data_IF_358791998047
#
_entry.id   IF_358791998047
#
_cell.length_a   1.000
_cell.length_b   1.000
_cell.length_c   1.000
_cell.angle_alpha   90.00
_cell.angle_beta   90.00
_cell.angle_gamma   90.00
#
_symmetry.space_group_name_H-M   'P 1'
#
loop_
_entity.id
_entity.type
_entity.pdbx_description
1 polymer ?
#
# COMPACT_ATOMS: atom_id res chain seq x y z
N UNK A 1 -3.13 21.64 14.12
CA UNK A 1 -1.99 21.06 13.34
C UNK A 1 -2.12 19.57 13.05
N UNK A 2 -2.38 19.96 11.79
CA UNK A 2 -2.72 18.22 11.36
C UNK A 2 -2.48 18.51 9.58
N UNK A 3 -1.41 18.88 8.75
CA UNK A 3 -1.40 19.32 7.98
C UNK A 3 -1.32 18.06 7.13
N UNK A 4 0.06 16.97 7.18
CA UNK A 4 0.78 15.89 7.06
C UNK A 4 -0.05 14.47 7.09
N UNK A 5 -1.15 14.47 7.65
CA UNK A 5 -2.33 13.24 7.02
C UNK A 5 -3.14 13.68 6.08
N UNK A 6 -3.40 14.93 5.95
CA UNK A 6 -4.15 15.17 4.31
C UNK A 6 -3.38 15.01 3.33
N UNK A 7 -1.73 15.29 3.25
CA UNK A 7 -1.28 15.51 1.95
C UNK A 7 -0.53 14.18 1.47
N UNK A 8 -0.95 13.09 2.29
CA UNK A 8 -0.72 11.80 1.38
C UNK A 8 -2.12 11.53 0.89
N UNK A 9 -2.91 11.49 1.24
CA UNK A 9 -4.76 11.07 0.93
C UNK A 9 -4.40 11.96 -0.38
N UNK A 10 -4.41 13.10 -0.37
CA UNK A 10 -4.25 14.81 -1.80
C UNK A 10 -3.48 13.66 -2.83
N UNK A 11 -1.87 13.11 -2.73
CA UNK A 11 -1.11 12.41 -3.33
C UNK A 11 -2.28 11.32 -4.24
N UNK A 12 -2.99 9.80 -3.60
CA UNK A 12 -4.07 9.23 -3.47
C UNK A 12 -5.45 9.87 -4.84
N UNK A 13 -5.66 11.27 -4.41
CA UNK A 13 -6.91 11.65 -5.28
C UNK A 13 -6.20 12.08 -6.50
N UNK A 14 -5.04 12.61 -6.29
CA UNK A 14 -4.14 13.19 -7.68
C UNK A 14 -3.39 12.19 -8.50
N UNK A 15 -3.59 10.92 -8.12
CA UNK A 15 -3.00 9.54 -8.78
C UNK A 15 -1.55 9.94 -8.78
N UNK A 16 -0.82 10.94 -7.77
CA UNK A 16 0.73 11.20 -7.88
C UNK A 16 1.48 10.12 -6.86
N UNK A 17 2.46 10.09 -7.69
CA UNK A 17 3.91 9.16 -6.81
C UNK A 17 4.68 10.19 -5.96
N UNK A 18 4.53 9.56 -4.74
CA UNK A 18 5.73 10.12 -4.06
C UNK A 18 7.12 10.14 -4.85
N UNK A 19 8.01 11.60 -4.18
CA UNK A 19 9.48 11.47 -4.96
C UNK A 19 10.10 10.58 -4.11
N UNK A 20 10.74 10.00 -5.64
CA UNK A 20 12.00 8.57 -5.31
C UNK A 20 12.72 8.87 -4.64
N UNK A 21 13.17 9.61 -4.31
CA UNK A 21 14.67 10.42 -3.96
C UNK A 21 15.08 10.02 -2.32
N UNK A 22 13.94 11.01 -1.29
CA UNK A 22 14.45 10.29 -0.39
C UNK A 22 14.64 8.73 0.39
N UNK A 23 13.41 7.99 -0.32
CA UNK A 23 13.63 6.45 -0.16
C UNK A 23 15.12 5.83 -0.69
N UNK A 24 15.08 6.61 -1.86
CA UNK A 24 15.94 5.88 -2.48
C UNK A 24 17.58 6.43 -1.34
N UNK A 25 17.97 7.08 -1.06
CA UNK A 25 18.76 8.14 -0.47
C UNK A 25 18.99 6.91 0.55
N UNK A 26 17.43 7.15 1.62
CA UNK A 26 17.54 6.52 3.07
C UNK A 26 18.10 4.86 2.50
N UNK A 27 17.83 3.99 1.73
CA UNK A 27 18.41 2.72 0.83
C UNK A 27 19.94 2.81 1.15
N UNK A 28 20.18 3.81 0.00
CA UNK A 28 21.92 3.79 -0.21
C UNK A 28 22.56 4.33 1.30
N UNK A 29 21.89 4.81 2.17
CA UNK A 29 22.37 5.53 3.56
C UNK A 29 22.34 4.15 4.08
N UNK A 30 21.55 3.29 4.23
CA UNK A 30 21.63 2.36 5.19
C UNK A 30 22.31 1.10 4.41
N UNK A 31 22.72 0.79 2.94
CA UNK A 31 23.46 -0.21 2.60
C UNK A 31 25.01 0.22 2.54
N UNK A 32 25.28 1.51 2.81
CA UNK A 32 26.47 2.29 2.71
C UNK A 32 26.90 2.00 4.03
N UNK A 33 26.33 2.51 5.28
CA UNK A 33 26.32 1.67 6.80
C UNK A 33 26.50 0.77 6.91
N UNK A 34 25.35 -0.14 6.07
CA UNK A 34 26.31 -1.49 6.56
C UNK A 34 27.19 -2.44 5.96
N UNK A 35 27.31 -2.12 4.71
CA UNK A 35 29.08 -2.36 4.31
C UNK A 35 30.34 -1.76 4.94
N UNK A 36 30.35 -0.38 5.42
CA UNK A 36 30.63 0.03 6.38
C UNK A 36 31.51 -0.62 7.69
N UNK A 37 30.50 -1.03 8.09
CA UNK A 37 30.40 -1.61 9.96
C UNK A 37 31.13 -3.33 9.23
N UNK A 38 30.75 -3.99 7.79
CA UNK A 38 31.06 -5.32 7.38
C UNK A 38 32.59 -5.30 7.30
N UNK A 39 32.95 -3.58 6.41
CA UNK A 39 34.18 -3.62 6.36
C UNK A 39 35.30 -3.61 7.85
N UNK A 40 34.55 -2.74 8.21
CA UNK A 40 35.09 -2.24 10.06
C UNK A 40 35.18 -3.59 10.89
N UNK A 41 34.41 -4.57 10.37
CA UNK A 41 34.62 -5.78 11.12
C UNK A 41 35.41 -7.02 10.53
N UNK A 42 35.67 -6.73 9.44
CA UNK A 42 37.04 -7.41 8.56
C UNK A 42 38.40 -6.59 8.53
N UNK A 43 38.83 -5.56 8.50
CA UNK A 43 39.71 -4.87 8.88
C UNK A 43 40.44 -4.79 10.28
N UNK A 44 39.54 -4.28 11.01
CA UNK A 44 39.98 -4.17 12.23
C UNK A 44 40.01 -4.99 13.51
N UNK A 45 40.86 -6.39 13.07
CA UNK A 45 40.43 -7.87 14.13
C UNK A 45 40.81 -7.61 15.73
N UNK A 46 41.02 -6.41 16.00
CA UNK A 46 41.17 -6.02 17.54
C UNK A 46 39.99 -5.12 18.27
N UNK A 47 39.08 -4.70 17.07
CA UNK A 47 37.12 -4.44 17.52
C UNK A 47 37.08 -5.72 18.50
N UNK A 48 37.29 -6.52 18.29
CA UNK A 48 36.69 -7.59 18.75
C UNK A 48 37.27 -8.18 20.39
N UNK A 49 38.45 -7.71 20.04
CA UNK A 49 38.57 -7.99 21.46
C UNK A 49 37.96 -7.26 23.06
N UNK A 50 37.22 -6.19 22.70
CA UNK A 50 36.43 -5.84 24.27
C UNK A 50 35.29 -6.64 24.04
N UNK A 51 34.50 -7.40 23.42
CA UNK A 51 33.41 -7.96 24.08
C UNK A 51 33.54 -9.47 24.23
N UNK A 52 33.42 -9.88 25.62
CA UNK A 52 34.00 -11.13 26.29
C UNK A 52 32.61 -12.31 26.18
N UNK A 53 32.01 -12.26 25.27
CA UNK A 53 31.24 -13.37 25.14
C UNK A 53 30.81 -13.73 23.52
N UNK A 54 30.86 -14.81 23.40
CA UNK A 54 30.61 -15.69 21.93
C UNK A 54 28.98 -15.18 21.45
N UNK A 55 28.18 -15.46 22.45
CA UNK A 55 26.63 -14.62 22.47
C UNK A 55 26.54 -13.64 21.59
N UNK A 56 27.56 -12.88 21.88
CA UNK A 56 27.91 -11.36 21.13
C UNK A 56 28.00 -11.13 20.01
N UNK A 57 29.26 -11.92 19.67
CA UNK A 57 30.04 -12.11 18.14
C UNK A 57 28.92 -12.44 17.15
N UNK A 58 28.03 -13.32 17.28
CA UNK A 58 27.15 -14.56 15.88
C UNK A 58 25.68 -13.23 16.03
N UNK A 59 25.53 -12.48 17.16
CA UNK A 59 24.60 -11.28 16.86
C UNK A 59 25.11 -10.39 15.97
N UNK A 60 26.36 -10.12 16.13
CA UNK A 60 27.22 -8.69 15.37
C UNK A 60 27.11 -8.84 13.87
N UNK A 61 27.46 -10.19 13.35
CA UNK A 61 28.03 -10.77 12.11
C UNK A 61 26.38 -10.57 11.64
N UNK A 62 25.25 -10.82 11.94
CA UNK A 62 24.01 -11.20 11.95
C UNK A 62 22.97 -9.89 11.52
N UNK A 63 23.51 -9.06 12.52
CA UNK A 63 22.82 -7.34 12.23
C UNK A 63 22.94 -6.43 11.01
N UNK A 64 24.46 -6.39 10.68
CA UNK A 64 24.49 -5.87 9.59
C UNK A 64 23.96 -6.52 8.18
N UNK A 65 23.62 -7.75 8.16
CA UNK A 65 23.20 -8.41 7.07
C UNK A 65 21.70 -8.27 6.92
N UNK A 66 21.25 -8.70 7.72
CA UNK A 66 19.93 -8.22 7.89
C UNK A 66 18.97 -6.68 8.02
N UNK A 67 19.85 -5.58 8.13
CA UNK A 67 19.84 -4.31 7.77
C UNK A 67 19.95 -4.34 6.56
N UNK A 68 21.47 -4.90 5.55
CA UNK A 68 21.37 -4.38 4.33
C UNK A 68 20.18 -5.37 3.96
N UNK A 69 19.53 -6.39 3.96
CA UNK A 69 19.01 -7.64 3.19
C UNK A 69 17.53 -6.62 3.11
N UNK A 70 16.82 -5.62 4.47
CA UNK A 70 16.01 -4.81 4.41
C UNK A 70 16.02 -3.95 3.66
N UNK A 71 17.04 -3.51 3.85
CA UNK A 71 16.95 -2.13 2.87
C UNK A 71 17.28 -2.49 1.40
N UNK A 72 17.39 -3.37 0.76
CA UNK A 72 17.56 -3.91 -0.37
C UNK A 72 16.30 -4.50 -1.28
N UNK A 73 15.35 -4.79 -0.31
CA UNK A 73 14.26 -5.78 0.19
C UNK A 73 12.84 -4.34 -0.47
N UNK A 74 13.44 -3.20 0.64
CA UNK A 74 12.51 -1.84 0.79
C UNK A 74 13.00 -1.32 -0.83
N UNK A 75 13.94 -1.48 -1.44
CA UNK A 75 14.27 0.03 -2.45
C UNK A 75 13.90 -1.33 -3.69
N UNK A 76 14.01 -2.78 -3.68
CA UNK A 76 13.24 -3.27 -4.97
C UNK A 76 11.89 -3.27 -5.10
N UNK A 77 11.32 -3.61 -3.56
CA UNK A 77 10.08 -3.67 -3.83
C UNK A 77 9.13 -2.53 -4.38
N UNK A 78 10.08 -0.89 -3.59
CA UNK A 78 9.61 0.42 -4.37
C UNK A 78 9.49 0.64 -5.59
N UNK A 79 10.86 -0.32 -6.15
CA UNK A 79 11.21 0.36 -7.67
C UNK A 79 10.46 -0.48 -8.38
N UNK A 80 9.74 -1.69 -8.40
CA UNK A 80 9.17 -2.97 -9.25
C UNK A 80 7.48 -2.46 -9.01
N UNK A 81 7.25 -2.36 -7.24
CA UNK A 81 5.90 -1.67 -8.04
C UNK A 81 5.51 -0.15 -8.44
N UNK A 82 6.72 0.99 -7.98
CA UNK A 82 6.84 2.06 -8.65
C UNK A 82 6.86 2.14 -10.41
N UNK A 83 7.27 0.83 -11.25
CA UNK A 83 6.80 0.44 -12.81
C UNK A 83 5.77 0.16 -12.95
N UNK A 84 5.04 -1.07 -11.87
CA UNK A 84 3.64 -1.54 -12.52
C UNK A 84 2.19 -0.25 -12.40
N UNK A 85 2.99 0.44 -11.30
CA UNK A 85 1.88 1.53 -10.65
C UNK A 85 1.99 2.57 -11.77
N UNK A 86 3.27 2.51 -12.45
CA UNK A 86 3.05 3.97 -13.43
C UNK A 86 2.27 3.97 -14.95
N UNK A 87 2.55 2.06 -15.28
CA UNK A 87 1.65 1.92 -16.30
C UNK A 87 0.40 1.25 -16.20
N UNK A 88 0.10 1.10 -15.42
CA UNK A 88 -1.72 1.60 -14.83
C UNK A 88 -2.06 2.41 -14.58
N UNK A 89 -1.74 3.36 -13.70
CA UNK A 89 -2.02 4.96 -13.86
C UNK A 89 -2.37 5.62 -15.06
N UNK A 90 -0.99 5.24 -16.08
CA UNK A 90 -1.15 6.38 -17.21
C UNK A 90 -1.99 5.81 -18.05
N UNK A 91 -2.51 4.29 -17.93
CA UNK A 91 -3.91 4.06 -18.62
C UNK A 91 -5.19 4.18 -18.00
N UNK A 92 -4.98 4.08 -16.86
CA UNK A 92 -6.20 4.84 -15.70
C UNK A 92 -6.54 6.02 -16.16
N UNK A 93 -5.87 6.79 -16.35
CA UNK A 93 -5.67 8.38 -17.07
C UNK A 93 -6.17 8.61 -18.38
N UNK A 94 -5.82 7.72 -19.04
CA UNK A 94 -6.19 7.83 -20.74
C UNK A 94 -7.63 7.02 -21.03
N UNK A 95 -8.31 6.73 -20.31
CA UNK A 95 -9.77 6.23 -20.43
C UNK A 95 -10.60 6.53 -18.98
N UNK A 96 -10.39 7.24 -17.94
CA UNK A 96 -11.30 7.57 -17.12
C UNK A 96 -10.90 8.73 -16.62
N UNK A 97 -11.44 9.20 -15.71
CA UNK A 97 -11.33 10.43 -14.31
C UNK A 97 -11.34 10.29 -12.92
N UNK A 98 -10.90 9.54 -12.84
CA UNK A 98 -11.16 8.90 -11.20
C UNK A 98 -10.85 10.02 -10.04
N UNK A 99 -11.53 10.28 -8.93
CA UNK A 99 -11.39 10.90 -7.58
C UNK A 99 -10.61 10.50 -7.34
N UNK A 100 -10.24 9.03 -6.63
CA UNK A 100 -8.85 8.46 -5.97
C UNK A 100 -8.96 7.35 -6.05
N UNK A 101 -7.49 7.41 -6.01
CA UNK A 101 -6.59 6.20 -6.24
C UNK A 101 -6.09 4.72 -4.96
N UNK A 102 -6.99 4.18 -4.88
CA UNK A 102 -6.59 2.83 -3.71
C UNK A 102 -5.45 1.74 -3.97
N UNK A 103 -4.26 1.97 -3.75
CA UNK A 103 -3.07 1.00 -4.58
C UNK A 103 -3.41 -0.11 -3.32
N UNK A 104 -3.17 -1.31 -3.52
CA UNK A 104 -3.48 -2.53 -3.12
C UNK A 104 -2.36 -4.10 -3.05
N UNK A 105 -1.89 -4.40 -2.34
CA UNK A 105 -1.70 -5.79 -2.39
C UNK A 105 -1.75 -6.79 -3.00
N UNK A 106 -1.22 -7.02 -3.86
CA UNK A 106 -1.27 -8.43 -4.48
C UNK A 106 -1.64 -9.66 -3.74
N UNK A 107 -0.83 -9.36 -2.54
CA UNK A 107 -0.98 -10.85 -1.71
C UNK A 107 -1.82 -11.09 -0.80
N UNK A 108 -2.70 -9.27 -0.88
CA UNK A 108 -3.57 -9.64 0.42
C UNK A 108 -5.29 -10.19 0.64
N UNK A 109 -5.77 -11.20 -0.30
CA UNK A 109 -7.17 -11.03 -0.24
C UNK A 109 -7.01 -12.80 0.12
N UNK A 110 -7.71 -13.31 1.36
CA UNK A 110 -8.30 -14.05 1.72
C UNK A 110 -9.98 -13.21 2.74
N UNK A 111 -10.95 -14.01 2.42
CA UNK A 111 -11.51 -14.47 3.28
C UNK A 111 -12.61 -15.22 2.43
N UNK A 112 -13.37 -14.83 1.27
CA UNK A 112 -14.53 -15.28 0.60
C UNK A 112 -13.78 -14.86 -0.87
N UNK A 113 -13.80 -15.82 -1.74
CA UNK A 113 -12.87 -16.14 -3.32
C UNK A 113 -11.71 -15.40 -4.01
N UNK A 114 -10.72 -15.93 -4.31
CA UNK A 114 -9.94 -15.53 -5.01
C UNK A 114 -10.24 -14.56 -5.97
N UNK A 115 -10.12 -12.64 -5.85
CA UNK A 115 -10.09 -12.15 -7.49
C UNK A 115 -9.43 -12.68 -8.32
N UNK A 116 -10.27 -13.02 -9.43
CA UNK A 116 -10.10 -13.70 -10.88
C UNK A 116 -8.69 -12.99 -10.79
N UNK A 117 -7.45 -14.09 -11.55
CA UNK A 117 -6.23 -13.90 -12.30
C UNK A 117 -6.67 -13.00 -13.85
N UNK A 118 -6.16 -11.58 -13.56
CA UNK A 118 -5.10 -11.44 -12.64
C UNK A 118 -5.50 -10.56 -11.73
N UNK A 119 -4.72 -10.56 -10.66
CA UNK A 119 -5.11 -9.88 -9.66
C UNK A 119 -5.02 -8.96 -9.42
N UNK A 120 -6.05 -7.63 -8.86
CA UNK A 120 -5.78 -5.90 -9.08
C UNK A 120 -4.97 -5.61 -8.14
N UNK A 121 -3.95 -4.81 -8.53
CA UNK A 121 -3.00 -3.95 -8.31
C UNK A 121 -3.86 -2.44 -7.51
N UNK A 122 -4.59 -2.00 -7.98
CA UNK A 122 -4.84 -0.33 -8.07
C UNK A 122 -6.23 -0.69 -8.27
N UNK A 123 -7.03 0.19 -7.06
CA UNK A 123 -8.56 0.86 -6.98
C UNK A 123 -8.94 1.83 -7.80
N UNK A 124 -9.34 2.16 -8.28
CA UNK A 124 -10.13 3.48 -8.35
C UNK A 124 -11.53 3.95 -8.36
N UNK A 125 -11.76 5.27 -7.88
CA UNK A 125 -13.37 5.74 -7.31
C UNK A 125 -13.72 6.52 -8.28
N UNK A 126 -14.71 6.62 -8.86
CA UNK A 126 -15.26 7.54 -9.51
C UNK A 126 -16.90 7.63 -9.41
N UNK A 127 -17.68 8.29 -9.77
CA UNK A 127 -19.30 8.58 -9.85
C UNK A 127 -19.50 7.03 -9.79
N UNK A 128 -19.64 6.41 -10.53
CA UNK A 128 -19.84 4.83 -10.65
C UNK A 128 -19.75 3.79 -9.66
N UNK A 129 -18.61 4.15 -8.87
CA UNK A 129 -18.08 3.00 -8.06
C UNK A 129 -16.56 3.13 -7.94
N UNK A 130 -16.26 1.58 -7.42
CA UNK A 130 -14.97 1.20 -7.06
C UNK A 130 -14.27 0.08 -8.55
N UNK A 131 -13.34 0.35 -9.13
CA UNK A 131 -12.80 -0.45 -10.40
C UNK A 131 -11.65 -0.77 -9.41
N UNK A 132 -11.52 -2.09 -9.86
CA UNK A 132 -10.04 -2.32 -9.68
C UNK A 132 -9.06 -2.83 -11.21
N UNK A 133 -8.12 -2.73 -10.78
CA UNK A 133 -7.12 -2.85 -12.39
C UNK A 133 -5.99 -3.53 -12.08
N UNK A 134 -5.64 -4.37 -12.74
CA UNK A 134 -4.84 -5.54 -12.91
C UNK A 134 -3.65 -4.73 -14.07
N UNK A 135 -2.10 -4.61 -13.85
CA UNK A 135 -1.27 -4.32 -14.93
C UNK A 135 -1.57 -5.16 -16.45
N UNK A 136 -1.90 -6.24 -16.26
CA UNK A 136 -1.90 -6.68 -17.80
C UNK A 136 -3.08 -6.86 -18.29
N UNK A 137 -4.39 -5.99 -17.83
CA UNK A 137 -5.44 -5.30 -18.57
C UNK A 137 -5.55 -4.00 -18.97
N UNK A 138 -6.18 -3.83 -19.78
CA UNK A 138 -6.69 -2.39 -20.37
C UNK A 138 -7.74 -1.82 -19.56
N UNK A 139 -8.68 -2.81 -18.93
CA UNK A 139 -10.03 -2.39 -18.19
C UNK A 139 -10.30 -3.24 -17.65
N UNK A 140 -10.76 -2.32 -16.19
CA UNK A 140 -11.24 -3.25 -14.76
C UNK A 140 -11.03 -4.29 -14.84
N UNK A 141 -10.46 -5.57 -14.09
CA UNK A 141 -11.34 -6.72 -13.67
C UNK A 141 -12.00 -7.17 -12.93
N UNK A 142 -12.49 -5.83 -12.27
CA UNK A 142 -13.66 -6.31 -11.25
C UNK A 142 -14.45 -5.01 -11.02
N UNK A 143 -15.40 -4.64 -10.94
CA UNK A 143 -16.18 -3.59 -10.84
C UNK A 143 -17.34 -3.71 -9.92
N UNK A 144 -17.58 -2.67 -8.66
CA UNK A 144 -17.87 -2.67 -7.49
C UNK A 144 -18.98 -1.20 -7.61
N UNK A 145 -19.84 -1.30 -8.09
CA UNK A 145 -20.55 -0.69 -7.83
C UNK A 145 -21.34 0.41 -6.84
N UNK A 146 -22.05 1.80 -6.93
CA UNK A 146 -21.47 2.46 -5.50
C UNK A 146 -22.98 2.16 -4.65
N UNK A 147 -24.31 1.49 -5.55
CA UNK A 147 -25.60 0.63 -5.57
C UNK A 147 -25.52 -0.64 -4.22
N UNK A 148 -24.17 -1.17 -4.60
CA UNK A 148 -23.67 -2.14 -4.25
C UNK A 148 -22.86 -2.78 -3.11
N UNK A 149 -22.45 -1.18 -2.42
CA UNK A 149 -21.84 -0.99 -1.47
C UNK A 149 -22.68 -0.47 -0.17
N UNK A 150 -22.60 -1.49 0.80
CA UNK A 150 -23.35 -1.17 1.87
C UNK A 150 -22.29 -0.48 2.93
N UNK A 151 -21.18 -0.41 3.34
CA UNK A 151 -20.38 -0.07 4.11
C UNK A 151 -18.93 -0.53 4.06
N UNK A 152 -18.27 0.52 3.93
CA UNK A 152 -16.32 0.62 4.55
C UNK A 152 -16.34 -0.01 5.87
N UNK A 153 -15.65 -0.23 6.17
CA UNK A 153 -14.77 -0.84 8.28
C UNK A 153 -13.28 -1.16 7.60
N UNK A 154 -12.90 -1.43 8.46
CA UNK A 154 -11.16 -1.86 8.59
C UNK A 154 -11.59 -3.41 9.08
N UNK A 155 -10.84 -4.05 8.54
CA UNK A 155 -10.57 -5.62 8.39
C UNK A 155 -9.44 -5.85 9.71
N UNK A 156 -10.41 -6.45 10.48
CA UNK A 156 -9.28 -6.91 11.70
C UNK A 156 -9.15 -8.36 11.59
N UNK A 157 -7.97 -8.39 12.07
CA UNK A 157 -7.83 -10.12 12.23
C UNK A 157 -7.18 -10.82 13.61
N UNK A 158 -7.69 -11.71 14.47
CA UNK A 158 -7.01 -12.46 15.46
C UNK A 158 -5.51 -12.97 15.26
N UNK A 159 -4.98 -12.61 15.86
CA UNK A 159 -3.16 -13.11 15.42
C UNK A 159 -2.79 -13.15 17.09
N UNK A 160 -2.32 -14.34 17.72
CA UNK A 160 -1.12 -15.14 18.61
C UNK A 160 -2.14 -14.28 19.82
N UNK A 161 -3.70 -13.88 19.91
CA UNK A 161 -4.36 -13.35 21.06
C UNK A 161 -4.40 -12.00 20.72
N UNK A 162 -3.87 -11.43 19.56
CA UNK A 162 -3.69 -10.05 19.54
C UNK A 162 -4.72 -9.58 18.44
N UNK A 163 -5.93 -8.19 18.62
CA UNK A 163 -6.12 -7.59 17.25
C UNK A 163 -5.50 -7.24 16.61
N UNK A 164 -5.34 -7.49 15.05
CA UNK A 164 -4.26 -6.81 13.97
C UNK A 164 -5.30 -6.40 12.95
N UNK A 165 -5.10 -5.30 12.62
CA UNK A 165 -5.88 -4.37 11.52
C UNK A 165 -5.00 -4.60 10.45
N UNK A 166 -5.74 -4.80 9.12
CA UNK A 166 -4.78 -5.70 8.15
C UNK A 166 -5.32 -5.16 6.82
N UNK A 167 -6.64 -4.77 6.82
CA UNK A 167 -7.04 -3.99 5.75
C UNK A 167 -8.23 -3.35 5.79
N UNK A 168 -9.53 -3.08 4.71
CA UNK A 168 -10.44 -2.63 4.60
C UNK A 168 -11.18 -3.76 3.93
N UNK A 169 -12.28 -3.87 4.84
CA UNK A 169 -13.88 -4.61 4.53
C UNK A 169 -14.75 -3.59 3.63
N UNK A 170 -14.97 -4.37 2.86
CA UNK A 170 -15.94 -3.64 1.59
C UNK A 170 -17.30 -4.69 2.52
N UNK A 171 -18.05 -4.36 3.05
CA UNK A 171 -19.83 -5.06 2.80
C UNK A 171 -20.29 -4.78 1.68
N UNK A 172 -21.08 -5.82 1.03
CA UNK A 172 -21.71 -5.48 -0.20
C UNK A 172 -23.60 -6.29 0.10
N UNK A 173 -24.35 -5.70 -0.80
CA UNK A 173 -25.41 -6.09 -0.36
C UNK A 173 -26.13 -7.29 -0.88
N UNK A 174 -25.30 -7.74 -1.69
CA UNK A 174 -25.40 -9.06 -2.25
C UNK A 174 -24.76 -10.34 -0.80
N UNK A 175 -24.02 -9.94 -0.56
CA UNK A 175 -23.06 -11.09 0.35
C UNK A 175 -21.63 -11.55 0.24
N UNK A 176 -21.35 -11.17 -0.84
CA UNK A 176 -19.82 -10.60 -1.95
C UNK A 176 -18.96 -10.01 -1.09
N UNK A 177 -18.91 -9.88 -0.35
CA UNK A 177 -17.80 -9.19 0.77
C UNK A 177 -16.41 -8.97 0.29
N UNK A 178 -16.00 -7.57 -0.13
CA UNK A 178 -14.86 -7.68 -0.35
C UNK A 178 -13.74 -6.88 0.57
N UNK A 179 -12.42 -8.35 0.92
CA UNK A 179 -11.90 -7.44 1.66
C UNK A 179 -10.51 -7.08 0.52
N UNK A 180 -9.73 -5.55 1.19
CA UNK A 180 -8.42 -5.16 0.50
C UNK A 180 -7.31 -4.87 1.15
N UNK A 181 -5.93 -4.88 0.82
CA UNK A 181 -4.71 -4.71 1.65
C UNK A 181 -4.46 -3.48 1.11
N UNK A 182 -4.70 -2.03 1.60
CA UNK A 182 -3.94 -0.77 0.59
C UNK A 182 -2.93 -0.58 1.32
N UNK A 183 -2.03 0.07 0.14
CA UNK A 183 -0.63 0.49 0.52
C UNK A 183 -0.76 1.82 0.90
N UNK A 184 -0.14 3.26 1.23
CA UNK A 184 -0.11 4.57 1.60
C UNK A 184 0.27 5.02 0.09
N UNK A 185 0.47 4.63 -0.66
CA UNK A 185 0.74 5.47 -2.05
C UNK A 185 1.30 4.48 -3.03
N UNK A 186 0.97 5.25 -4.43
CA UNK A 186 1.03 4.59 -5.72
C UNK A 186 2.98 4.18 -5.39
N UNK A 187 3.81 2.94 -5.58
CA UNK A 187 4.69 2.77 -5.90
C UNK A 187 5.56 2.23 -4.51
N UNK A 188 4.90 2.15 -3.75
CA UNK A 188 5.30 1.74 -2.68
C UNK A 188 4.74 0.09 -2.17
N UNK A 189 5.87 -0.51 -1.82
CA UNK A 189 5.47 -2.53 -1.80
C UNK A 189 5.30 -2.61 -0.70
N UNK A 190 4.60 -2.00 0.63
CA UNK A 190 3.97 -2.19 1.65
C UNK A 190 2.59 -1.76 2.34
N UNK A 191 1.96 -2.58 3.04
CA UNK A 191 0.67 -2.07 3.64
C UNK A 191 0.69 -1.40 4.17
N UNK A 192 -0.36 -0.62 4.18
CA UNK A 192 -0.76 1.18 5.14
C UNK A 192 -1.19 0.77 6.74
N UNK A 193 -0.69 1.15 7.34
CA UNK A 193 -0.64 1.28 8.80
C UNK A 193 -2.10 1.71 9.19
N UNK A 194 -2.34 0.80 10.75
CA UNK A 194 -3.55 1.16 11.31
C UNK A 194 -4.49 2.56 10.88
N UNK A 195 -3.83 3.14 11.57
CA UNK A 195 -4.35 4.88 11.62
C UNK A 195 -4.48 5.19 10.35
N UNK A 196 -3.92 4.59 8.74
CA UNK A 196 -3.99 5.25 7.84
C UNK A 196 -4.88 4.66 7.49
N UNK A 197 -5.52 2.87 7.56
CA UNK A 197 -6.49 2.64 7.53
C UNK A 197 -7.79 3.27 7.68
N UNK A 198 -7.91 3.47 9.11
CA UNK A 198 -9.21 4.37 9.66
C UNK A 198 -9.02 5.69 8.90
N UNK A 199 -8.44 6.20 8.67
CA UNK A 199 -8.24 7.26 7.60
C UNK A 199 -8.84 6.98 6.44
N UNK A 200 -8.30 6.19 5.75
CA UNK A 200 -9.11 5.39 4.01
C UNK A 200 -10.63 5.46 4.11
N UNK A 201 -10.94 4.36 5.14
CA UNK A 201 -12.36 4.40 5.63
C UNK A 201 -13.16 5.17 5.53
N UNK A 202 -12.31 6.40 6.45
CA UNK A 202 -13.53 7.61 6.69
C UNK A 202 -13.54 8.50 5.46
N UNK A 203 -12.31 8.38 4.51
CA UNK A 203 -12.12 8.99 2.82
C UNK A 203 -13.26 8.03 1.83
N UNK A 204 -13.21 6.78 2.38
CA UNK A 204 -14.07 5.42 0.96
C UNK A 204 -15.53 6.32 1.31
N UNK A 205 -15.69 6.63 2.36
CA UNK A 205 -17.12 6.38 3.09
C UNK A 205 -17.66 7.78 2.69
N UNK A 206 -16.75 9.05 2.57
CA UNK A 206 -17.07 10.22 2.46
C UNK A 206 -17.31 10.42 1.09
N UNK A 207 -16.17 9.74 -0.16
CA UNK A 207 -16.81 9.54 -1.49
C UNK A 207 -18.13 8.75 -1.69
N UNK A 208 -18.04 7.64 -0.98
CA UNK A 208 -20.00 7.19 -1.12
C UNK A 208 -20.96 8.40 -0.78
N UNK A 209 -20.73 8.94 -0.09
CA UNK A 209 -21.50 9.99 0.02
C UNK A 209 -21.86 11.35 -0.54
N UNK A 210 -20.50 11.39 -1.35
CA UNK A 210 -20.21 12.53 -2.40
C UNK A 210 -20.88 12.09 -3.93
N UNK A 211 -20.21 10.90 -4.01
CA UNK A 211 -20.95 10.29 -5.46
C UNK A 211 -21.94 9.15 -5.52
N UNK A 212 -22.30 8.46 -4.45
CA UNK A 212 -22.79 7.17 -4.54
C UNK A 212 -24.47 7.71 -4.15
N UNK A 213 -24.83 8.84 -4.12
CA UNK A 213 -26.16 9.62 -3.84
C UNK A 213 -26.29 10.03 -5.22
N UNK A 214 -27.15 9.24 -5.82
CA UNK A 214 -27.67 9.72 -7.57
C UNK A 214 -27.55 11.42 -7.35
N UNK A 215 -27.21 12.22 -8.52
CA UNK A 215 -27.55 13.38 -8.55
C UNK A 215 -28.98 13.43 -8.86
N UNK A 216 -29.18 14.21 -7.60
CA UNK A 216 -30.83 14.25 -8.22
C UNK A 216 -30.97 15.18 -9.51
N UNK A 217 -31.88 14.04 -10.35
CA UNK A 217 -32.33 14.64 -11.97
C UNK A 217 -32.58 15.98 -11.75
N UNK A 218 -31.46 16.81 -12.11
CA UNK A 218 -32.01 18.61 -12.49
C UNK A 218 -32.98 18.36 -12.90
N UNK A 219 -33.94 18.67 -13.03
CA UNK A 219 -35.31 19.13 -13.19
C UNK A 219 -35.11 20.78 -13.84
N UNK A 220 -34.86 20.51 -15.34
CA UNK A 220 -34.62 21.86 -16.25
C UNK A 220 -35.62 21.57 -17.01
N UNK A 221 -36.94 21.60 -17.29
CA UNK A 221 -38.13 21.96 -18.55
C UNK A 221 -36.94 22.46 -19.78
#
# INVERSE_FOLDING_TARGET
>A
MDYSGERWVQRLRDGEMPKRGPVLLAATISTAVGLAALVAEFAFPDFLRGIESARTQGAFVLWPLIVVGIGLLLAVSTLSAGRADRRTSARIGAGRTPRFHLPVMTSGLRTSDDFPRPRPQIWTVDEFGLHAWAPSREAPVFDLPWARIRRFSVATRESRGQRADYGIWITTTDGDDVVVQPRPALGRGFEARPDQLATLVRVLRGLQRELGVEPAVSDRH
#
